data_IF_391487484616
#
_entry.id   IF_391487484616
#
_cell.length_a   1.000
_cell.length_b   1.000
_cell.length_c   1.000
_cell.angle_alpha   90.00
_cell.angle_beta   90.00
_cell.angle_gamma   90.00
#
_symmetry.space_group_name_H-M   'P 1'
#
loop_
_entity.id
_entity.type
_entity.pdbx_description
1 polymer ?
#
# COMPACT_ATOMS: atom_id res chain seq x y z
N UNK A 1 7.31 -23.22 13.17
CA UNK A 1 6.32 -22.02 14.30
C UNK A 1 5.40 -21.10 13.40
N UNK A 2 4.35 -20.86 14.07
CA UNK A 2 3.36 -20.20 12.65
C UNK A 2 3.35 -18.39 13.69
N UNK A 3 2.91 -18.13 13.06
CA UNK A 3 2.52 -16.10 13.65
C UNK A 3 1.40 -15.98 14.71
N UNK A 4 1.81 -15.87 15.98
CA UNK A 4 0.04 -15.80 16.72
C UNK A 4 -0.24 -14.90 15.82
N UNK A 5 -0.07 -13.65 15.11
CA UNK A 5 -0.72 -12.29 14.71
C UNK A 5 -1.29 -13.13 13.44
N UNK A 6 -1.32 -13.96 12.96
CA UNK A 6 -1.67 -14.19 11.92
C UNK A 6 -3.54 -14.32 11.48
N UNK A 7 -3.72 -14.63 12.75
CA UNK A 7 -5.64 -14.47 12.68
C UNK A 7 -5.75 -12.92 12.77
N UNK A 8 -5.18 -12.18 13.16
CA UNK A 8 -5.25 -10.13 12.94
C UNK A 8 -5.39 -9.91 11.88
N UNK A 9 -4.09 -10.57 10.96
CA UNK A 9 -3.65 -9.88 10.07
C UNK A 9 -4.70 -10.04 9.03
N UNK A 10 -5.22 -11.74 8.91
CA UNK A 10 -6.30 -12.20 8.15
C UNK A 10 -7.51 -11.47 8.05
N UNK A 11 -7.81 -10.57 9.34
CA UNK A 11 -9.05 -9.60 9.24
C UNK A 11 -8.64 -8.05 8.81
N UNK A 12 -7.46 -7.74 9.42
CA UNK A 12 -6.79 -5.96 9.24
C UNK A 12 -6.82 -5.64 8.02
N UNK A 13 -5.79 -6.69 7.42
CA UNK A 13 -5.30 -5.94 6.15
C UNK A 13 -6.49 -6.01 5.06
N UNK A 14 -7.66 -6.71 4.86
CA UNK A 14 -8.59 -6.49 3.99
C UNK A 14 -9.78 -5.59 4.40
N UNK A 15 -9.97 -4.99 5.53
CA UNK A 15 -10.27 -4.07 6.39
C UNK A 15 -9.60 -2.60 6.06
N UNK A 16 -8.82 -2.36 6.36
CA UNK A 16 -7.94 -1.25 6.08
C UNK A 16 -7.58 -1.06 4.46
N UNK A 17 -7.66 -2.37 3.57
CA UNK A 17 -7.53 -2.15 2.20
C UNK A 17 -8.66 -2.15 1.48
N UNK A 18 -9.84 -2.37 2.06
CA UNK A 18 -11.28 -1.91 1.72
C UNK A 18 -11.65 -0.38 1.82
N UNK A 19 -11.26 0.30 3.18
CA UNK A 19 -11.40 1.51 3.51
C UNK A 19 -10.80 2.60 2.61
N UNK A 20 -9.67 2.29 2.22
CA UNK A 20 -8.77 2.74 1.30
C UNK A 20 -9.49 3.39 -0.45
N UNK A 21 -9.68 1.92 -0.60
CA UNK A 21 -10.39 1.47 -2.29
C UNK A 21 -11.26 1.52 -2.87
N UNK A 22 -12.51 1.62 -1.71
CA UNK A 22 -13.95 1.60 -1.78
C UNK A 22 -14.50 3.06 -2.35
N UNK A 23 -14.27 4.17 -1.72
CA UNK A 23 -14.48 5.11 -1.24
C UNK A 23 -13.96 6.04 -2.56
N UNK A 24 -12.35 5.68 -2.59
CA UNK A 24 -11.65 7.13 -3.73
C UNK A 24 -10.97 6.10 -4.95
N UNK A 25 -11.14 6.96 -5.95
CA UNK A 25 -10.09 6.65 -6.91
C UNK A 25 -8.67 7.65 -6.52
N UNK A 26 -7.72 6.80 -7.06
CA UNK A 26 -6.13 7.16 -6.58
C UNK A 26 -5.63 7.80 -7.78
N UNK A 27 -4.84 9.00 -7.45
CA UNK A 27 -4.20 8.61 -8.91
C UNK A 27 -1.92 9.28 -7.95
N UNK A 28 -1.26 9.19 -9.01
CA UNK A 28 0.19 8.90 -8.59
C UNK A 28 0.32 10.76 -8.39
N UNK A 29 1.28 11.63 -6.81
CA UNK A 29 1.24 12.36 -7.06
C UNK A 29 2.72 12.63 -8.03
N UNK A 30 2.48 13.84 -8.53
CA UNK A 30 3.84 14.65 -9.42
C UNK A 30 3.64 13.84 -10.89
N UNK A 31 2.64 13.41 -11.30
CA UNK A 31 2.50 13.07 -12.41
C UNK A 31 3.19 11.87 -13.20
N UNK A 32 4.08 11.23 -11.74
CA UNK A 32 3.99 9.83 -12.00
C UNK A 32 2.88 8.70 -12.72
N UNK A 33 3.84 7.88 -13.36
CA UNK A 33 3.17 7.24 -14.46
C UNK A 33 3.72 5.73 -13.38
N UNK A 34 2.35 4.70 -13.65
CA UNK A 34 3.04 3.34 -12.97
C UNK A 34 3.97 3.05 -13.55
N UNK A 35 4.47 3.14 -15.22
CA UNK A 35 5.55 2.54 -15.55
C UNK A 35 7.11 3.15 -15.22
N UNK A 36 6.96 4.67 -14.60
CA UNK A 36 7.79 5.39 -14.25
C UNK A 36 8.65 4.73 -12.56
N UNK A 37 7.37 4.73 -12.00
CA UNK A 37 7.21 4.21 -10.40
C UNK A 37 8.74 3.47 -9.80
N UNK A 38 9.47 3.79 -9.18
CA UNK A 38 10.32 3.00 -8.58
C UNK A 38 9.62 2.20 -7.99
N UNK A 39 9.95 0.63 -7.68
CA UNK A 39 10.11 -0.71 -7.11
C UNK A 39 11.19 -1.17 -6.88
N UNK A 40 12.34 -0.36 -6.74
CA UNK A 40 13.22 -1.00 -5.68
C UNK A 40 13.08 -1.13 -4.41
N UNK A 41 13.53 -1.74 -3.43
CA UNK A 41 13.15 -2.67 -1.89
C UNK A 41 13.98 -1.76 -1.06
N UNK A 42 13.83 -1.65 -0.10
CA UNK A 42 14.59 -1.27 0.87
C UNK A 42 14.47 -2.30 2.47
N UNK A 43 15.49 -2.88 2.20
CA UNK A 43 15.16 -4.25 3.31
C UNK A 43 15.45 -3.47 4.67
N UNK A 44 14.82 -4.80 5.69
CA UNK A 44 14.87 -4.04 7.03
C UNK A 44 14.37 -5.18 8.13
N UNK A 45 13.94 -4.99 8.87
CA UNK A 45 12.55 -5.78 9.43
C UNK A 45 11.52 -6.05 8.95
N UNK A 46 11.08 -5.63 7.56
CA UNK A 46 10.01 -5.79 6.95
C UNK A 46 10.37 -5.35 5.62
N UNK A 47 10.39 -5.92 4.59
CA UNK A 47 10.47 -5.42 3.32
C UNK A 47 9.68 -4.01 3.37
N UNK A 48 9.92 -3.08 2.26
CA UNK A 48 9.05 -1.94 2.40
C UNK A 48 9.99 -1.03 0.61
N UNK A 49 9.41 -0.51 0.25
CA UNK A 49 9.72 0.01 -1.06
C UNK A 49 10.98 1.39 -0.65
N UNK A 50 11.34 1.64 -1.87
CA UNK A 50 12.55 2.16 -1.39
C UNK A 50 12.37 3.29 -1.61
N UNK A 51 11.78 4.06 -2.53
CA UNK A 51 10.68 5.15 -2.35
C UNK A 51 9.31 5.12 -1.78
N UNK A 52 8.87 6.11 -0.72
CA UNK A 52 7.22 5.54 -0.34
C UNK A 52 6.75 6.33 -1.60
N UNK A 53 5.43 5.02 -1.76
CA UNK A 53 4.14 5.51 -2.89
C UNK A 53 3.37 6.79 -2.31
N UNK A 54 3.39 7.91 -2.94
CA UNK A 54 2.56 8.99 -2.73
C UNK A 54 1.52 9.29 -4.13
N UNK A 55 0.38 9.32 -3.16
CA UNK A 55 -0.99 8.54 -4.18
C UNK A 55 -2.03 9.79 -3.21
N UNK A 56 -2.85 10.55 -4.17
CA UNK A 56 -3.83 11.14 -3.51
C UNK A 56 -5.38 10.89 -3.59
N UNK A 57 -5.93 10.70 -2.84
CA UNK A 57 -7.64 10.33 -2.83
C UNK A 57 -8.05 11.07 -3.71
N UNK A 58 -9.12 11.08 -4.82
CA UNK A 58 -9.89 11.55 -5.58
C UNK A 58 -11.05 10.82 -5.41
N UNK A 59 -11.92 11.51 -4.54
CA UNK A 59 -14.12 11.65 -4.93
C UNK A 59 -14.36 10.37 -5.54
N UNK A 60 -14.74 9.32 -5.92
CA UNK A 60 -15.35 9.09 -6.75
C UNK A 60 -16.79 9.90 -7.12
#
# INVERSE_FOLDING_TARGET
RICPGLPLATRMLPLMLSSLINIFNWKLEDGVIPENMNMEEKFGLTVQKAQSLKAVPIPI
#
